data_IF_216390934553
#
_entry.id   IF_216390934553
#
_cell.length_a   1.000
_cell.length_b   1.000
_cell.length_c   1.000
_cell.angle_alpha   90.00
_cell.angle_beta   90.00
_cell.angle_gamma   90.00
#
_symmetry.space_group_name_H-M   'P 1'
#
loop_
_entity.id
_entity.type
_entity.pdbx_description
1 polymer ?
#
# COMPACT_ATOMS: atom_id res chain seq x y z
N UNK A 1 15.88 -16.24 11.99
CA UNK A 1 15.57 -17.14 10.80
C UNK A 1 16.66 -18.12 10.77
N UNK A 2 17.81 -18.25 10.51
CA UNK A 2 18.95 -19.10 10.54
C UNK A 2 18.80 -20.14 11.69
N UNK A 3 19.21 -19.71 12.91
CA UNK A 3 18.73 -20.60 14.17
C UNK A 3 17.71 -21.69 14.56
N UNK A 4 16.81 -20.61 13.70
CA UNK A 4 15.07 -21.18 14.15
C UNK A 4 14.93 -22.25 13.22
N UNK A 5 15.67 -22.20 11.51
CA UNK A 5 15.85 -22.97 10.63
C UNK A 5 16.43 -24.64 10.97
N UNK A 6 17.26 -24.46 11.71
CA UNK A 6 17.93 -25.53 12.70
C UNK A 6 17.45 -25.96 13.65
N UNK A 7 16.02 -25.78 14.20
CA UNK A 7 15.07 -26.16 15.18
C UNK A 7 13.79 -26.79 14.66
N UNK A 8 13.23 -26.74 13.05
CA UNK A 8 12.25 -26.64 12.29
C UNK A 8 12.08 -28.49 12.14
N UNK A 9 11.65 -28.93 12.58
CA UNK A 9 11.18 -30.12 12.06
C UNK A 9 10.30 -30.31 11.15
N UNK A 10 9.87 -31.00 10.37
CA UNK A 10 8.57 -31.16 9.68
C UNK A 10 8.41 -33.03 9.24
N UNK A 11 7.57 -33.25 10.56
CA UNK A 11 7.64 -34.66 10.28
C UNK A 11 8.07 -35.49 10.52
N UNK A 12 9.37 -35.06 11.85
CA UNK A 12 10.07 -36.08 12.65
C UNK A 12 11.68 -35.89 11.52
N UNK A 13 11.71 -35.22 10.20
CA UNK A 13 12.89 -34.89 9.70
C UNK A 13 13.73 -33.45 9.83
N UNK A 14 14.64 -33.55 10.39
CA UNK A 14 14.97 -32.18 10.65
C UNK A 14 15.37 -31.60 9.09
N UNK A 15 14.42 -30.40 9.19
CA UNK A 15 15.09 -29.24 7.50
C UNK A 15 16.26 -28.88 7.68
N UNK A 16 17.23 -28.88 8.40
CA UNK A 16 18.74 -28.93 8.52
C UNK A 16 19.54 -29.89 8.97
N UNK A 17 20.06 -30.81 7.62
CA UNK A 17 20.64 -31.98 7.59
C UNK A 17 21.68 -32.25 8.26
N UNK A 18 22.33 -31.24 8.83
CA UNK A 18 23.71 -30.61 9.89
C UNK A 18 23.73 -29.03 10.79
N UNK A 19 22.72 -29.21 11.45
CA UNK A 19 23.26 -27.77 12.49
C UNK A 19 24.49 -27.90 12.83
N UNK A 20 25.06 -26.53 12.83
CA UNK A 20 26.55 -25.78 13.65
C UNK A 20 26.53 -24.47 13.09
N UNK A 21 27.65 -23.98 13.30
CA UNK A 21 28.11 -23.10 13.03
C UNK A 21 28.61 -22.58 11.55
N UNK A 22 28.64 -23.78 10.71
CA UNK A 22 28.60 -23.63 9.47
C UNK A 22 27.39 -23.15 8.62
N UNK A 23 26.37 -23.74 8.76
CA UNK A 23 25.41 -23.69 8.57
C UNK A 23 24.79 -22.19 9.10
N UNK A 24 24.82 -21.94 10.06
CA UNK A 24 24.85 -20.31 10.93
C UNK A 24 25.52 -19.14 9.70
N UNK A 25 26.49 -19.31 9.30
CA UNK A 25 27.20 -18.70 8.67
C UNK A 25 26.52 -18.50 7.33
N UNK A 26 26.88 -19.59 6.80
CA UNK A 26 26.21 -20.04 5.08
C UNK A 26 25.00 -19.23 5.13
N UNK A 27 23.89 -19.64 5.92
CA UNK A 27 22.87 -19.08 6.40
C UNK A 27 22.51 -17.76 6.30
N UNK A 28 23.09 -17.28 7.22
CA UNK A 28 23.08 -15.70 7.12
C UNK A 28 23.67 -14.74 6.28
N UNK A 29 24.57 -15.46 5.77
CA UNK A 29 25.33 -14.57 4.23
C UNK A 29 24.40 -14.56 2.98
N UNK A 30 23.79 -16.09 3.31
CA UNK A 30 22.67 -16.10 2.15
C UNK A 30 21.57 -15.69 2.24
N UNK A 31 20.93 -15.49 3.16
CA UNK A 31 19.76 -14.66 3.72
C UNK A 31 19.90 -12.94 4.05
N UNK A 32 21.26 -12.74 4.23
CA UNK A 32 21.75 -11.17 4.02
C UNK A 32 21.94 -10.46 2.92
N UNK A 33 22.64 -11.50 1.82
CA UNK A 33 23.24 -11.20 0.72
C UNK A 33 22.17 -11.40 -0.41
N UNK A 34 20.73 -11.89 0.27
CA UNK A 34 19.13 -12.03 -0.73
C UNK A 34 18.66 -10.98 -0.54
N UNK A 35 18.45 -10.46 1.15
CA UNK A 35 17.84 -9.07 0.70
C UNK A 35 18.35 -8.00 0.83
N UNK A 36 19.70 -7.92 0.94
CA UNK A 36 20.45 -6.74 -0.22
C UNK A 36 20.06 -7.15 -1.51
N UNK A 37 20.44 -7.92 -2.46
CA UNK A 37 20.13 -7.88 -3.37
C UNK A 37 18.99 -7.61 -3.84
N UNK A 38 17.03 -7.90 -3.22
CA UNK A 38 16.54 -7.47 -3.51
C UNK A 38 16.26 -6.05 -3.34
N UNK A 39 16.54 -5.60 -2.04
CA UNK A 39 16.63 -4.04 -1.95
C UNK A 39 17.27 -3.28 -3.24
N UNK A 40 18.65 -3.89 -3.54
CA UNK A 40 18.97 -3.48 -5.05
C UNK A 40 17.81 -2.81 -6.14
N UNK A 41 17.41 -4.24 -5.88
CA UNK A 41 16.45 -4.66 -7.45
C UNK A 41 15.32 -3.41 -7.06
N UNK A 42 14.76 -4.08 -6.06
CA UNK A 42 13.96 -2.69 -5.49
C UNK A 42 14.40 -1.38 -5.79
N UNK A 43 15.39 -0.98 -6.04
CA UNK A 43 16.37 0.42 -5.74
C UNK A 43 16.30 0.95 -7.61
N UNK A 44 16.24 -0.50 -8.57
CA UNK A 44 16.81 -0.22 -9.56
C UNK A 44 15.62 -0.42 -10.37
N UNK A 45 14.60 -0.57 -10.19
CA UNK A 45 12.74 -0.63 -10.32
C UNK A 45 12.73 0.59 -10.46
N UNK A 46 12.59 1.42 -9.10
CA UNK A 46 12.17 2.59 -8.96
C UNK A 46 13.09 3.56 -9.58
N UNK A 47 14.38 3.55 -10.15
CA UNK A 47 15.08 4.64 -10.59
C UNK A 47 14.66 4.67 -12.45
N UNK A 48 14.77 2.90 -13.12
CA UNK A 48 14.67 2.34 -14.16
C UNK A 48 13.33 2.36 -14.88
N UNK A 49 12.49 1.67 -13.86
CA UNK A 49 10.96 1.66 -14.16
C UNK A 49 10.08 1.84 -14.02
N UNK A 50 9.02 2.23 -13.36
CA UNK A 50 7.32 2.26 -13.29
C UNK A 50 7.27 2.44 -11.77
N UNK A 51 7.26 3.06 -11.16
CA UNK A 51 6.57 3.33 -9.45
C UNK A 51 7.73 3.09 -8.52
N UNK A 52 6.77 2.81 -7.22
CA UNK A 52 7.72 2.10 -5.99
C UNK A 52 8.30 0.40 -6.60
N UNK A 53 9.15 0.50 -6.56
CA UNK A 53 9.98 -0.94 -6.59
C UNK A 53 9.70 -1.54 -5.72
N UNK A 54 9.85 -1.13 -4.60
CA UNK A 54 10.08 -2.03 -3.01
C UNK A 54 8.20 -2.39 -2.89
N UNK A 55 7.61 -1.65 -3.82
CA UNK A 55 5.87 -2.16 -3.11
C UNK A 55 5.78 -3.36 -4.54
N UNK A 56 6.45 -3.21 -6.13
CA UNK A 56 6.19 -4.07 -6.78
C UNK A 56 6.68 -5.33 -6.27
N UNK A 57 8.03 -5.46 -5.93
CA UNK A 57 8.23 -6.37 -5.34
C UNK A 57 7.67 -7.34 -4.27
N UNK A 58 7.08 -6.47 -3.52
CA UNK A 58 6.10 -6.99 -2.33
C UNK A 58 4.92 -7.74 -3.43
N UNK A 59 4.49 -6.46 -3.64
CA UNK A 59 2.94 -7.57 -4.55
C UNK A 59 3.68 -8.56 -5.36
N UNK A 60 4.52 -8.46 -5.94
CA UNK A 60 5.12 -9.82 -6.78
C UNK A 60 4.79 -11.06 -5.71
N UNK A 61 5.39 -10.46 -4.79
CA UNK A 61 5.68 -11.79 -3.77
C UNK A 61 4.73 -12.48 -2.76
N UNK A 62 3.64 -11.70 -2.75
CA UNK A 62 1.76 -12.54 -2.97
C UNK A 62 1.34 -12.64 -3.94
N UNK A 63 1.61 -11.91 -4.97
CA UNK A 63 0.85 -12.72 -6.32
C UNK A 63 1.37 -13.50 -6.58
N UNK A 64 2.56 -14.12 -6.16
CA UNK A 64 3.03 -15.67 -6.88
C UNK A 64 2.50 -16.80 -5.99
N UNK A 65 1.89 -16.15 -4.31
CA UNK A 65 0.90 -17.41 -3.88
C UNK A 65 0.03 -17.37 -4.26
N UNK A 66 -0.73 -16.56 -5.48
CA UNK A 66 -2.22 -16.73 -5.38
C UNK A 66 -2.93 -17.88 -6.37
N UNK A 67 -1.68 -18.38 -7.23
CA UNK A 67 -2.14 -19.87 -7.85
C UNK A 67 -2.28 -20.90 -7.27
N UNK A 68 -1.45 -21.24 -6.34
CA UNK A 68 -1.41 -22.22 -4.89
C UNK A 68 -2.30 -22.25 -4.04
N UNK A 69 -2.51 -21.32 -3.72
CA UNK A 69 -3.56 -20.96 -3.04
C UNK A 69 -5.10 -21.29 -3.80
N UNK A 70 -5.46 -20.80 -4.45
CA UNK A 70 -6.73 -21.57 -5.78
C UNK A 70 -6.39 -22.82 -6.09
N UNK A 71 -5.47 -23.41 -6.21
CA UNK A 71 -5.12 -24.75 -6.33
C UNK A 71 -5.27 -25.46 -4.71
N UNK A 72 -5.01 -25.20 -3.68
CA UNK A 72 -5.31 -25.73 -2.54
C UNK A 72 -6.86 -25.86 -2.24
N UNK A 73 -7.60 -24.63 -2.49
CA UNK A 73 -9.04 -24.44 -2.22
C UNK A 73 -9.58 -25.14 -2.82
N UNK A 74 -9.55 -25.33 -4.46
CA UNK A 74 -10.12 -26.45 -5.40
C UNK A 74 -9.77 -28.27 -5.01
N UNK A 75 -8.67 -28.47 -4.60
CA UNK A 75 -8.55 -29.60 -3.21
C UNK A 75 -9.17 -29.96 -2.50
N UNK A 76 -9.44 -28.98 -1.53
CA UNK A 76 -10.03 -29.01 -0.15
C UNK A 76 -11.28 -29.31 -0.60
N UNK A 77 -12.32 -28.97 -1.57
CA UNK A 77 -13.82 -29.01 -2.41
C UNK A 77 -13.66 -30.40 -2.92
N UNK A 78 -12.60 -30.88 -4.08
CA UNK A 78 -12.00 -32.30 -4.40
C UNK A 78 -12.40 -33.45 -3.57
N UNK A 79 -11.81 -33.11 -2.18
CA UNK A 79 -11.71 -34.40 -0.91
C UNK A 79 -12.82 -34.04 -0.38
N UNK A 80 -13.97 -33.31 -0.14
CA UNK A 80 -15.11 -33.33 0.34
C UNK A 80 -15.18 -32.74 1.80
N UNK A 81 -14.20 -31.74 1.64
CA UNK A 81 -13.19 -31.31 3.37
C UNK A 81 -14.04 -29.85 3.36
N UNK A 82 -14.33 -29.05 2.02
CA UNK A 82 -15.26 -27.71 2.17
C UNK A 82 -17.08 -28.27 1.22
N UNK A 83 -17.55 -27.54 1.43
CA UNK A 83 -18.69 -27.96 0.56
C UNK A 83 -18.79 -27.11 -0.54
N UNK A 84 -18.87 -27.35 -1.44
CA UNK A 84 -18.78 -26.29 -2.81
C UNK A 84 -19.52 -25.24 -2.74
N UNK A 85 -20.62 -25.03 -1.76
CA UNK A 85 -20.83 -23.94 -1.74
C UNK A 85 -20.84 -22.85 -0.77
N UNK A 86 -20.04 -23.31 0.05
CA UNK A 86 -19.43 -22.56 0.72
C UNK A 86 -18.18 -22.40 0.00
N UNK A 87 -17.13 -22.84 -0.87
CA UNK A 87 -16.30 -22.31 -1.92
C UNK A 87 -16.71 -21.18 -3.09
N UNK A 88 -17.97 -21.85 -3.15
CA UNK A 88 -18.79 -20.21 -4.34
C UNK A 88 -18.67 -19.13 -3.38
N UNK A 89 -19.29 -19.19 -2.47
CA UNK A 89 -19.69 -17.97 -1.04
C UNK A 89 -18.61 -17.73 -0.75
N UNK A 90 -16.98 -18.26 -0.80
CA UNK A 90 -15.96 -17.23 -0.36
C UNK A 90 -15.16 -16.72 -1.82
N UNK A 91 -15.03 -17.34 -2.76
CA UNK A 91 -15.07 -16.88 -4.09
C UNK A 91 -15.92 -15.38 -4.48
N UNK A 92 -17.43 -15.47 -4.02
CA UNK A 92 -17.53 -14.70 -4.18
C UNK A 92 -17.60 -13.12 -3.18
N UNK A 93 -17.45 -13.18 -1.98
CA UNK A 93 -16.97 -12.64 -0.63
C UNK A 93 -15.38 -12.44 -1.29
N UNK A 94 -14.75 -12.73 -1.68
CA UNK A 94 -13.85 -12.05 -1.93
C UNK A 94 -13.43 -10.88 -3.23
N UNK A 95 -13.72 -10.97 -4.62
CA UNK A 95 -14.69 -10.26 -5.44
C UNK A 95 -15.44 -9.50 -4.47
N UNK A 96 -16.51 -9.24 -3.54
CA UNK A 96 -17.11 -8.09 -3.31
C UNK A 96 -15.90 -7.41 -2.11
N UNK A 97 -15.05 -7.95 -1.95
CA UNK A 97 -14.30 -7.09 -1.06
C UNK A 97 -13.28 -6.35 -2.12
N UNK A 98 -12.65 -6.76 -2.62
CA UNK A 98 -11.92 -6.89 -4.13
C UNK A 98 -12.59 -5.32 -4.37
N UNK A 99 -13.69 -5.59 -4.88
CA UNK A 99 -14.60 -4.39 -5.32
C UNK A 99 -14.82 -3.49 -4.54
N UNK A 100 -15.10 -3.19 -2.96
CA UNK A 100 -15.41 -2.75 -2.14
C UNK A 100 -13.76 -1.67 -1.78
N UNK A 101 -13.10 -2.56 -1.92
CA UNK A 101 -11.33 -1.71 -1.94
C UNK A 101 -11.24 -0.84 -2.81
N UNK A 102 -11.84 -1.45 -3.97
CA UNK A 102 -11.44 -0.40 -5.40
C UNK A 102 -12.14 0.59 -5.07
N UNK A 103 -13.66 0.59 -5.33
CA UNK A 103 -14.41 1.72 -4.51
C UNK A 103 -14.05 2.83 -3.94
N UNK A 104 -13.47 2.56 -2.12
CA UNK A 104 -13.43 3.64 -1.79
C UNK A 104 -12.26 3.98 -1.95
N UNK A 105 -11.07 3.17 -2.47
CA UNK A 105 -9.81 3.53 -2.72
C UNK A 105 -9.55 4.69 -4.37
N UNK A 106 -10.63 4.60 -5.08
CA UNK A 106 -10.94 5.72 -6.05
C UNK A 106 -11.98 6.89 -5.48
N UNK A 107 -12.11 6.19 -4.49
CA UNK A 107 -12.42 7.83 -3.40
C UNK A 107 -11.72 8.74 -3.65
N UNK A 108 -12.06 10.41 -4.11
CA UNK A 108 -11.38 10.99 -3.55
C UNK A 108 -12.42 12.40 -3.18
N UNK A 109 -11.83 13.32 -2.33
CA UNK A 109 -12.58 14.46 -2.19
C UNK A 109 -12.05 15.70 -2.72
N UNK A 110 -12.56 16.33 -3.75
CA UNK A 110 -12.75 17.02 -4.57
C UNK A 110 -12.43 18.34 -4.29
N UNK A 111 -11.55 19.35 -3.73
CA UNK A 111 -11.78 20.55 -3.29
C UNK A 111 -11.58 21.72 -4.58
N UNK A 112 -13.05 22.32 -4.53
CA UNK A 112 -13.13 23.11 -5.84
C UNK A 112 -11.95 24.45 -5.77
N UNK A 113 -11.25 24.80 -6.92
CA UNK A 113 -10.43 26.01 -6.88
C UNK A 113 -10.52 27.04 -7.94
N UNK A 114 -10.16 28.81 -7.74
CA UNK A 114 -10.45 29.36 -8.66
C UNK A 114 -9.82 29.54 -8.79
N UNK A 115 -9.00 29.52 -10.16
CA UNK A 115 -7.57 30.68 -10.28
C UNK A 115 -7.78 31.95 -10.72
N UNK A 116 -6.90 32.82 -10.07
CA UNK A 116 -7.18 34.22 -10.37
C UNK A 116 -6.60 35.00 -11.66
N UNK A 117 -7.45 35.12 -12.71
CA UNK A 117 -6.47 35.34 -14.15
C UNK A 117 -6.43 37.13 -13.54
N UNK A 118 -4.80 37.04 -14.65
CA UNK A 118 -4.47 38.25 -14.63
C UNK A 118 -4.66 38.57 -16.19
N UNK A 119 -5.33 39.74 -16.34
CA UNK A 119 -5.97 40.67 -17.07
C UNK A 119 -6.89 40.30 -18.24
N UNK A 120 -7.70 41.48 -18.61
CA UNK A 120 -7.91 42.07 -20.07
C UNK A 120 -9.23 41.91 -19.82
N UNK A 121 -10.19 42.83 -20.47
CA UNK A 121 -11.24 43.61 -20.68
C UNK A 121 -12.49 42.66 -21.38
N UNK A 122 -12.34 41.09 -21.52
CA UNK A 122 -12.86 40.08 -22.23
C UNK A 122 -12.97 39.16 -21.30
N UNK A 123 -14.21 38.60 -20.26
CA UNK A 123 -14.61 37.66 -19.27
C UNK A 123 -14.37 36.47 -20.12
N UNK A 124 -13.19 35.48 -20.48
CA UNK A 124 -13.23 34.14 -20.49
C UNK A 124 -13.56 33.63 -19.20
N UNK A 125 -14.55 32.78 -18.74
CA UNK A 125 -15.03 32.38 -17.81
C UNK A 125 -13.53 31.47 -16.95
N UNK A 126 -13.87 31.66 -15.67
CA UNK A 126 -12.76 31.33 -14.50
C UNK A 126 -12.62 30.01 -14.38
N UNK A 127 -11.62 29.13 -14.92
CA UNK A 127 -11.39 28.06 -15.14
C UNK A 127 -11.76 27.70 -13.79
N UNK A 128 -12.51 26.65 -13.32
CA UNK A 128 -12.26 25.92 -11.80
C UNK A 128 -11.87 24.43 -12.09
N UNK A 129 -10.88 24.69 -10.85
CA UNK A 129 -9.78 23.18 -11.20
C UNK A 129 -10.68 22.69 -9.87
N UNK A 130 -10.16 21.69 -9.29
CA UNK A 130 -10.33 20.78 -8.27
C UNK A 130 -8.62 20.32 -7.90
N UNK A 131 -8.36 20.44 -6.36
CA UNK A 131 -7.18 19.69 -6.05
C UNK A 131 -8.21 18.21 -5.36
N UNK A 132 -7.58 16.82 -5.79
CA UNK A 132 -8.10 16.01 -5.54
C UNK A 132 -7.07 15.43 -4.46
N UNK A 133 -8.27 15.53 -3.36
CA UNK A 133 -7.57 14.46 -1.95
C UNK A 133 -7.73 12.81 -2.14
N UNK A 134 -7.15 12.15 -2.31
CA UNK A 134 -7.70 10.58 -2.37
C UNK A 134 -8.62 10.24 -0.44
N UNK A 135 -8.89 9.58 -0.37
CA UNK A 135 -9.22 8.89 0.55
C UNK A 135 -8.35 8.40 1.60
N UNK A 136 -7.54 7.97 1.01
CA UNK A 136 -6.07 7.04 1.91
C UNK A 136 -5.04 7.69 0.90
N UNK A 137 -4.23 8.91 1.12
CA UNK A 137 -3.17 9.64 0.88
C UNK A 137 -2.35 8.68 1.51
N UNK A 138 -2.32 7.76 2.39
CA UNK A 138 -1.08 6.88 2.74
C UNK A 138 -0.89 5.74 2.24
N UNK A 139 -2.14 5.28 1.30
CA UNK A 139 -2.20 4.05 0.16
C UNK A 139 -1.92 3.16 1.41
N UNK A 140 -1.21 2.00 1.49
CA UNK A 140 -0.58 0.82 1.80
C UNK A 140 0.08 0.63 2.94
N UNK A 141 0.84 1.68 2.80
CA UNK A 141 2.13 1.93 3.76
C UNK A 141 2.01 1.72 4.95
N UNK A 142 1.14 2.33 5.76
CA UNK A 142 0.69 1.78 7.38
C UNK A 142 0.28 0.62 7.77
N UNK A 143 -0.35 -0.51 6.74
CA UNK A 143 -0.34 -1.35 6.91
C UNK A 143 0.66 -2.61 6.78
N UNK A 144 1.37 -2.05 5.92
CA UNK A 144 2.89 -2.93 5.59
C UNK A 144 3.77 -2.52 7.12
N UNK A 145 4.12 -1.26 7.25
CA UNK A 145 4.81 -0.61 8.65
C UNK A 145 4.14 -2.17 10.27
N UNK A 146 2.92 -1.87 10.35
CA UNK A 146 2.03 -2.22 11.27
C UNK A 146 2.50 -4.10 11.24
N UNK A 147 2.45 -4.40 10.18
CA UNK A 147 2.72 -6.29 10.18
C UNK A 147 4.10 -6.09 10.17
N UNK A 148 4.94 -5.34 9.64
CA UNK A 148 6.28 -5.65 10.23
C UNK A 148 6.82 -5.19 11.58
N UNK A 149 6.47 -4.54 11.85
CA UNK A 149 6.67 -3.98 13.85
C UNK A 149 6.52 -5.19 14.50
N UNK A 150 4.87 -5.69 14.37
CA UNK A 150 4.46 -7.09 15.20
C UNK A 150 5.49 -8.59 14.79
N UNK A 151 6.03 -8.79 13.44
CA UNK A 151 6.33 -9.83 12.72
C UNK A 151 7.99 -9.58 13.93
N UNK A 152 8.70 -8.44 14.17
CA UNK A 152 9.76 -8.40 14.66
C UNK A 152 9.27 -9.14 16.31
N UNK A 153 8.61 -8.82 17.44
CA UNK A 153 8.91 -9.04 18.37
C UNK A 153 8.25 -10.94 18.28
N UNK A 154 7.66 -11.28 17.40
CA UNK A 154 6.98 -12.86 17.21
C UNK A 154 8.66 -13.58 16.82
N UNK A 155 9.25 -12.53 15.65
CA UNK A 155 10.23 -13.22 15.25
C UNK A 155 11.58 -13.33 16.70
N UNK A 156 11.66 -12.51 17.17
CA UNK A 156 12.72 -12.57 18.62
C UNK A 156 12.44 -13.66 19.52
N UNK A 157 10.87 -13.68 20.06
CA UNK A 157 10.73 -14.20 20.70
C UNK A 157 10.76 -16.06 20.36
N UNK A 158 10.43 -16.19 19.08
CA UNK A 158 11.00 -17.59 18.40
C UNK A 158 12.25 -17.77 18.71
N UNK A 159 13.40 -16.75 18.16
CA UNK A 159 14.93 -17.16 18.37
C UNK A 159 15.28 -17.22 20.17
N UNK A 160 14.54 -16.89 20.84
CA UNK A 160 14.75 -16.69 22.48
C UNK A 160 14.18 -16.96 23.38
N UNK A 161 12.93 -17.05 22.99
CA UNK A 161 12.19 -17.65 24.06
C UNK A 161 11.80 -19.43 24.33
N UNK A 162 12.88 -20.16 23.67
CA UNK A 162 13.33 -21.28 23.97
C UNK A 162 14.43 -21.50 24.95
N UNK A 163 14.91 -20.74 25.16
CA UNK A 163 15.70 -20.57 26.40
C UNK A 163 15.46 -20.95 28.01
N UNK A 164 15.68 -21.22 28.89
CA UNK A 164 15.02 -21.66 30.06
C UNK A 164 15.04 -19.97 30.88
N UNK A 165 13.98 -18.73 31.22
CA UNK A 165 14.25 -18.00 31.64
C UNK A 165 13.60 -17.11 30.75
N UNK A 166 12.93 -17.35 29.43
CA UNK A 166 12.41 -16.19 28.80
C UNK A 166 10.79 -16.57 28.33
N UNK A 167 10.23 -17.52 29.71
CA UNK A 167 9.16 -17.61 28.80
C UNK A 167 7.46 -16.46 28.30
N UNK A 168 8.17 -15.63 29.02
CA UNK A 168 7.09 -14.17 29.31
C UNK A 168 6.82 -13.36 27.66
N UNK A 169 8.48 -13.82 27.05
CA UNK A 169 8.34 -13.89 25.81
C UNK A 169 7.47 -14.34 24.80
N UNK A 170 7.73 -15.90 24.83
CA UNK A 170 6.81 -16.63 24.15
C UNK A 170 5.49 -16.25 24.56
N UNK A 171 4.88 -15.71 25.55
CA UNK A 171 3.66 -15.56 26.03
C UNK A 171 3.34 -14.92 24.91
N UNK A 172 3.58 -13.45 25.27
CA UNK A 172 3.81 -12.51 24.39
C UNK A 172 3.85 -12.41 22.65
N UNK A 173 4.16 -13.62 22.36
CA UNK A 173 4.61 -14.16 21.21
C UNK A 173 2.90 -14.64 20.67
N UNK A 174 2.87 -15.27 21.81
CA UNK A 174 1.58 -16.10 21.68
C UNK A 174 0.22 -15.49 21.16
N UNK A 175 0.28 -14.48 22.38
CA UNK A 175 -0.51 -13.36 22.68
C UNK A 175 -0.72 -12.44 21.55
N UNK A 176 0.31 -12.22 21.23
CA UNK A 176 0.38 -11.61 19.03
C UNK A 176 0.37 -12.55 18.23
N UNK A 177 -0.09 -13.22 17.90
CA UNK A 177 -0.49 -14.43 17.01
C UNK A 177 -1.60 -13.84 16.67
N UNK A 178 -1.63 -14.18 15.38
CA UNK A 178 -3.43 -13.94 14.43
C UNK A 178 -4.58 -14.35 15.37
N UNK A 179 -5.44 -14.15 15.07
CA UNK A 179 -7.02 -14.89 16.23
C UNK A 179 -6.71 -14.29 17.68
N UNK A 180 -6.13 -13.82 18.21
CA UNK A 180 -5.79 -13.17 19.54
C UNK A 180 -6.79 -12.02 19.62
N UNK A 181 -7.35 -11.59 20.52
CA UNK A 181 -8.33 -10.41 20.67
C UNK A 181 -6.96 -9.30 20.69
N UNK A 182 -5.83 -9.39 21.95
CA UNK A 182 -4.87 -8.31 21.95
C UNK A 182 -4.51 -7.95 20.74
N UNK A 183 -3.80 -9.69 19.97
CA UNK A 183 -3.15 -8.89 18.36
C UNK A 183 -4.03 -7.87 17.93
N UNK A 184 -5.12 -8.31 17.52
CA UNK A 184 -6.20 -7.46 16.96
C UNK A 184 -6.19 -5.51 17.29
N UNK A 185 -6.28 -5.61 18.45
CA UNK A 185 -5.98 -4.38 19.32
C UNK A 185 -4.98 -3.76 18.97
N UNK A 186 -4.00 -4.18 19.65
CA UNK A 186 -2.72 -3.76 18.94
C UNK A 186 -2.60 -3.65 17.23
N UNK A 187 -2.76 -4.36 16.37
CA UNK A 187 -2.48 -4.20 15.24
C UNK A 187 -3.39 -3.01 14.89
N UNK A 188 -5.06 -2.68 15.37
CA UNK A 188 -5.29 -2.35 14.52
C UNK A 188 -4.83 -0.49 15.02
N UNK A 189 -4.64 -0.03 16.43
CA UNK A 189 -4.10 0.66 16.95
C UNK A 189 -2.61 1.18 15.78
N UNK A 190 -2.19 0.16 15.81
CA UNK A 190 -0.92 0.64 15.03
C UNK A 190 -1.24 1.36 13.86
N UNK A 191 -2.10 0.34 12.90
CA UNK A 191 -2.97 0.43 11.79
C UNK A 191 -3.41 2.54 11.39
N UNK A 192 -4.08 2.74 12.48
CA UNK A 192 -4.10 3.95 12.83
C UNK A 192 -3.06 5.03 13.12
N UNK A 193 -2.46 4.55 14.05
CA UNK A 193 -1.17 4.94 14.65
C UNK A 193 0.08 5.25 13.10
N UNK A 194 -0.28 4.75 12.16
CA UNK A 194 1.05 4.90 11.21
C UNK A 194 0.07 5.50 9.96
N UNK A 195 -1.14 5.39 9.95
CA UNK A 195 -2.09 6.36 8.83
C UNK A 195 -1.86 7.58 8.68
N UNK A 196 -2.30 8.08 10.59
CA UNK A 196 -1.71 9.50 10.96
C UNK A 196 -0.51 9.98 10.63
N UNK A 197 0.49 9.62 11.18
CA UNK A 197 1.93 9.18 11.09
C UNK A 197 2.35 10.16 9.80
N UNK A 198 2.22 8.83 8.90
CA UNK A 198 2.95 8.82 7.61
C UNK A 198 1.83 10.21 6.91
N UNK A 199 0.65 10.18 6.81
CA UNK A 199 -0.07 11.21 6.36
C UNK A 199 0.47 12.70 6.18
N UNK A 200 0.34 12.67 7.49
CA UNK A 200 1.56 13.87 7.67
C UNK A 200 3.05 14.43 7.63
N UNK A 201 3.81 13.50 7.14
CA UNK A 201 4.93 13.05 7.14
C UNK A 201 4.92 13.35 5.35
N UNK A 202 4.39 12.85 4.49
CA UNK A 202 4.08 13.05 3.18
C UNK A 202 3.29 14.29 2.95
N UNK A 203 2.35 14.63 3.58
CA UNK A 203 1.32 15.77 2.98
C UNK A 203 1.45 17.17 4.16
N UNK A 204 2.34 18.07 3.51
CA UNK A 204 2.73 19.21 3.89
C UNK A 204 1.31 20.92 3.60
N UNK A 205 0.84 20.86 4.30
CA UNK A 205 -0.69 21.73 3.94
C UNK A 205 -0.01 22.88 3.89
N UNK A 206 0.76 23.45 4.51
CA UNK A 206 1.82 25.01 4.36
C UNK A 206 2.52 25.49 3.31
N UNK A 207 2.50 24.38 2.49
CA UNK A 207 3.48 24.15 1.53
C UNK A 207 2.71 24.32 0.39
N UNK A 208 1.23 23.51 0.65
CA UNK A 208 0.29 23.26 -0.61
C UNK A 208 -0.63 25.15 -0.67
N UNK A 209 -0.39 25.47 0.13
CA UNK A 209 -1.14 26.40 0.73
C UNK A 209 -0.28 27.98 0.29
N UNK A 210 0.91 27.59 -0.02
CA UNK A 210 1.81 28.59 -0.45
C UNK A 210 1.85 28.29 -1.73
N UNK A 211 2.30 26.96 -2.02
CA UNK A 211 1.78 26.86 -3.88
C UNK A 211 0.78 27.09 -3.86
N UNK A 212 -0.57 27.29 -3.46
CA UNK A 212 -1.56 27.92 -4.31
C UNK A 212 -2.03 28.85 -4.50
N UNK A 213 -1.21 29.73 -3.63
CA UNK A 213 -1.40 31.04 -3.48
C UNK A 213 -0.08 31.49 -4.46
N UNK A 214 0.62 31.10 -4.97
CA UNK A 214 1.84 30.69 -5.63
C UNK A 214 1.13 31.20 -6.99
N UNK A 215 0.68 29.63 -7.44
CA UNK A 215 -0.31 29.92 -8.92
C UNK A 215 -1.86 30.71 -8.84
N UNK A 216 -1.77 31.58 -8.14
CA UNK A 216 -3.05 32.69 -7.99
C UNK A 216 -4.32 31.41 -7.99
N UNK A 217 -4.48 30.64 -7.42
CA UNK A 217 -5.37 29.55 -7.36
C UNK A 217 -6.54 29.84 -5.37
N UNK A 218 -6.89 30.18 -5.51
CA UNK A 218 -7.81 30.04 -4.43
C UNK A 218 -9.09 29.30 -4.07
N UNK A 219 -9.37 28.72 -2.77
CA UNK A 219 -10.78 28.19 -2.51
C UNK A 219 -11.60 29.32 -2.03
N UNK A 220 -12.64 28.92 -2.75
CA UNK A 220 -13.73 30.09 -2.95
C UNK A 220 -14.27 30.34 -0.96
N UNK A 221 -14.03 31.14 -0.06
CA UNK A 221 -14.15 31.52 1.03
C UNK A 221 -13.50 31.31 2.00
N UNK A 222 -12.26 31.19 1.72
CA UNK A 222 -10.99 31.06 2.59
C UNK A 222 -10.17 31.98 2.05
N UNK A 223 -9.62 32.73 2.92
CA UNK A 223 -8.02 33.65 2.91
C UNK A 223 -6.60 32.83 2.29
N UNK A 224 -6.26 33.29 1.45
CA UNK A 224 -5.25 32.82 1.15
C UNK A 224 -3.79 32.65 2.29
N UNK A 225 -2.92 31.62 1.95
CA UNK A 225 -2.06 31.71 3.66
C UNK A 225 -2.23 30.84 4.38
N UNK A 226 -2.13 31.20 5.56
CA UNK A 226 -2.41 30.52 7.00
C UNK A 226 -3.76 29.64 6.99
N UNK A 227 -4.77 30.28 6.54
CA UNK A 227 -6.29 29.97 6.96
C UNK A 227 -6.55 28.84 5.68
N UNK A 228 -5.69 29.30 4.45
CA UNK A 228 -6.07 28.14 3.40
C UNK A 228 -5.27 26.38 3.69
N UNK A 229 -3.98 26.67 5.14
CA UNK A 229 -3.36 25.77 5.26
C UNK A 229 -4.08 25.25 6.35
N UNK A 230 -5.22 25.84 7.45
CA UNK A 230 -5.63 25.34 8.59
C UNK A 230 -7.11 24.45 7.79
N UNK A 231 -7.56 25.24 7.16
CA UNK A 231 -8.59 24.19 6.38
C UNK A 231 -8.46 22.60 5.51
N UNK A 232 -6.97 22.71 4.99
CA UNK A 232 -6.73 21.29 4.41
C UNK A 232 -6.11 21.29 5.23
N UNK A 233 -5.35 21.03 6.42
CA UNK A 233 -5.20 19.88 7.47
C UNK A 233 -6.60 19.80 8.28
N UNK A 234 -7.58 20.40 8.85
CA UNK A 234 -8.64 20.35 9.02
C UNK A 234 -9.74 18.90 8.38
N UNK A 235 -9.40 19.27 6.65
CA UNK A 235 -9.56 18.42 5.24
C UNK A 235 -8.91 16.64 5.82
N UNK A 236 -8.10 16.98 5.87
CA UNK A 236 -7.08 15.90 5.34
C UNK A 236 -7.11 14.87 7.18
N UNK A 237 -7.04 15.77 8.24
CA UNK A 237 -7.58 15.00 9.70
C UNK A 237 -9.20 14.02 9.40
N UNK A 238 -9.81 14.62 8.99
CA UNK A 238 -10.92 14.43 8.69
C UNK A 238 -11.07 12.72 7.70
N UNK A 239 -10.69 13.00 6.69
CA UNK A 239 -10.28 12.22 5.59
C UNK A 239 -9.35 10.47 5.79
N UNK A 240 -8.34 10.97 6.32
CA UNK A 240 -7.60 9.75 7.45
C UNK A 240 -8.13 9.70 8.82
N UNK A 241 -9.38 10.10 9.42
CA UNK A 241 -9.79 9.59 10.50
C UNK A 241 -10.72 8.44 9.14
N UNK A 242 -11.44 8.51 8.74
CA UNK A 242 -12.51 7.59 7.81
C UNK A 242 -11.13 6.72 7.29
N UNK A 243 -10.18 6.97 6.44
CA UNK A 243 -9.47 6.37 5.39
C UNK A 243 -8.82 4.98 6.57
N UNK A 244 -8.42 5.59 8.21
CA UNK A 244 -7.70 4.61 8.77
C UNK A 244 -8.81 4.00 9.23
N UNK A 245 -9.86 3.91 9.30
CA UNK A 245 -11.49 2.96 9.89
C UNK A 245 -11.52 2.14 8.67
N UNK A 246 -11.22 2.36 7.63
CA UNK A 246 -11.57 1.53 6.47
C UNK A 246 -10.01 0.48 6.57
N UNK A 247 -9.33 1.42 6.76
CA UNK A 247 -7.73 0.34 6.61
C UNK A 247 -8.20 -1.06 7.64
N UNK A 248 -8.25 -0.32 9.24
CA UNK A 248 -8.28 -1.36 9.76
C UNK A 248 -9.82 -2.39 9.73
N UNK A 249 -10.52 -1.70 9.48
CA UNK A 249 -11.81 -2.73 8.54
C UNK A 249 -11.31 -3.90 7.55
N UNK A 250 -11.04 -3.15 6.87
CA UNK A 250 -10.65 -3.99 6.01
C UNK A 250 -9.24 -5.31 6.53
N UNK A 251 -8.55 -4.85 7.09
CA UNK A 251 -6.96 -5.68 7.65
C UNK A 251 -7.73 -6.69 8.29
N UNK A 252 -8.49 -6.11 9.20
CA UNK A 252 -8.69 -7.23 10.52
C UNK A 252 -10.16 -8.07 10.07
N UNK A 253 -11.05 -7.73 9.42
CA UNK A 253 -11.90 -8.36 8.35
C UNK A 253 -11.82 -10.02 8.27
N UNK A 254 -10.81 -10.59 7.56
CA UNK A 254 -10.63 -11.97 7.87
C UNK A 254 -10.10 -12.74 9.01
N UNK A 255 -9.11 -11.56 9.82
CA UNK A 255 -8.83 -12.40 11.18
C UNK A 255 -10.01 -12.70 11.88
N UNK A 256 -10.89 -11.80 11.76
CA UNK A 256 -12.37 -12.14 12.33
C UNK A 256 -13.10 -13.24 12.00
N UNK A 257 -13.07 -13.52 10.60
CA UNK A 257 -13.64 -14.40 9.91
C UNK A 257 -12.75 -15.99 9.78
N UNK A 258 -11.80 -15.98 10.06
CA UNK A 258 -10.67 -17.50 10.16
C UNK A 258 -11.33 -17.88 11.65
N UNK A 259 -11.80 -17.18 13.03
CA UNK A 259 -11.80 -17.66 13.95
C UNK A 259 -13.67 -17.95 13.94
N UNK A 260 -14.34 -17.79 12.82
CA UNK A 260 -15.74 -18.57 12.76
C UNK A 260 -15.42 -19.49 11.45
N UNK A 261 -14.44 -19.43 10.88
CA UNK A 261 -14.36 -20.32 9.23
C UNK A 261 -13.44 -21.52 8.84
N UNK A 262 -13.38 -22.20 9.21
CA UNK A 262 -12.13 -23.15 9.05
C UNK A 262 -11.53 -23.28 8.14
N UNK A 263 -11.92 -22.39 7.12
CA UNK A 263 -11.00 -22.00 5.91
C UNK A 263 -9.62 -21.52 6.29
N UNK A 264 -8.63 -22.23 5.86
CA UNK A 264 -7.80 -20.91 5.93
C UNK A 264 -7.64 -20.28 4.35
N UNK A 265 -8.06 -18.93 4.78
CA UNK A 265 -7.96 -17.69 3.92
C UNK A 265 -6.74 -17.62 3.22
N UNK A 266 -5.81 -18.09 2.43
CA UNK A 266 -4.61 -17.76 2.36
C UNK A 266 -4.35 -16.68 1.75
N UNK A 267 -5.47 -15.50 1.50
CA UNK A 267 -5.40 -13.91 1.30
C UNK A 267 -5.52 -13.67 2.40
N UNK A 268 -5.39 -13.29 3.30
CA UNK A 268 -5.27 -12.44 4.67
C UNK A 268 -5.71 -11.19 4.09
N UNK A 269 -6.58 -10.23 4.97
CA UNK A 269 -7.26 -8.49 4.15
C UNK A 269 -6.41 -8.28 4.26
N UNK A 270 -4.90 -7.67 4.89
CA UNK A 270 -3.55 -7.34 4.81
C UNK A 270 -3.23 -7.64 3.19
N UNK A 271 -3.19 -9.08 2.89
CA UNK A 271 -2.39 -9.71 1.44
C UNK A 271 -3.31 -8.54 0.09
N UNK A 272 -4.44 -9.02 0.47
CA UNK A 272 -5.67 -8.42 -0.48
C UNK A 272 -5.41 -7.14 -0.57
N UNK A 273 -5.58 -6.18 0.19
CA UNK A 273 -5.34 -4.79 0.15
C UNK A 273 -3.93 -4.08 -0.29
N UNK A 274 -2.92 -4.81 -0.02
CA UNK A 274 -1.74 -4.58 -0.61
C UNK A 274 -1.79 -5.02 -2.01
N UNK A 275 -2.50 -5.98 -2.75
CA UNK A 275 -2.27 -6.39 -4.19
C UNK A 275 -2.80 -5.12 -4.92
N UNK A 276 -4.16 -5.08 -4.36
CA UNK A 276 -5.15 -4.15 -4.84
C UNK A 276 -4.89 -2.77 -5.29
N UNK A 277 -4.14 -2.24 -3.96
CA UNK A 277 -3.68 -0.63 -3.92
C UNK A 277 -2.58 -0.37 -4.73
N UNK A 278 -1.38 -1.55 -4.71
CA UNK A 278 -0.35 -1.48 -5.31
C UNK A 278 -0.25 -1.45 -6.90
N UNK A 279 -1.38 -2.30 -7.50
CA UNK A 279 -1.99 -2.60 -8.75
C UNK A 279 -2.55 -1.03 -9.09
N UNK A 280 -3.47 -0.62 -8.27
CA UNK A 280 -4.03 0.53 -8.65
C UNK A 280 -2.93 1.49 -9.20
N UNK A 281 -2.40 1.63 -7.96
CA UNK A 281 -0.92 2.99 -7.77
C UNK A 281 0.00 2.71 -9.43
N UNK A 282 0.33 1.19 -9.65
CA UNK A 282 0.87 0.72 -10.61
C UNK A 282 0.06 1.29 -11.79
N UNK A 283 -1.22 1.25 -11.90
CA UNK A 283 -1.77 1.59 -13.56
C UNK A 283 -2.04 3.01 -13.66
N UNK A 284 -1.51 3.96 -12.08
CA UNK A 284 -2.11 5.19 -12.57
C UNK A 284 -0.72 5.60 -12.91
N UNK A 285 0.07 5.30 -12.47
CA UNK A 285 1.49 5.78 -12.86
C UNK A 285 1.92 5.15 -14.42
N UNK A 286 1.59 4.10 -14.79
CA UNK A 286 1.55 3.74 -16.02
C UNK A 286 0.46 4.65 -17.00
N UNK A 287 -0.87 5.06 -16.78
CA UNK A 287 -1.35 6.14 -17.15
C UNK A 287 -0.60 7.27 -17.35
N UNK A 288 -0.22 7.84 -16.45
CA UNK A 288 0.63 9.53 -16.44
C UNK A 288 1.96 9.08 -17.33
N UNK A 289 2.67 8.29 -17.43
CA UNK A 289 3.69 7.93 -18.10
C UNK A 289 3.28 8.08 -19.64
N UNK A 290 2.09 7.08 -19.87
CA UNK A 290 1.65 7.45 -21.60
C UNK A 290 1.17 8.78 -21.81
N UNK A 291 0.10 9.06 -20.44
CA UNK A 291 -0.13 11.07 -21.18
C UNK A 291 0.94 11.42 -21.09
N UNK A 292 2.14 11.60 -20.34
CA UNK A 292 3.66 12.62 -20.83
C UNK A 292 4.06 12.15 -22.09
N UNK A 293 4.06 11.17 -22.99
CA UNK A 293 4.78 10.79 -23.73
C UNK A 293 3.61 11.08 -25.33
N UNK A 294 2.60 11.24 -24.98
CA UNK A 294 1.69 12.21 -26.18
C UNK A 294 1.45 13.30 -25.99
N UNK A 295 2.20 14.07 -24.76
CA UNK A 295 1.91 15.63 -24.95
C UNK A 295 3.18 16.24 -25.76
N UNK A 296 4.59 15.11 -25.56
CA UNK A 296 5.78 15.61 -26.79
C UNK A 296 5.35 15.86 -28.52
N UNK A 297 4.36 14.47 -28.40
CA UNK A 297 3.39 14.53 -29.84
C UNK A 297 2.91 15.61 -30.27
N UNK A 298 2.21 16.38 -29.73
CA UNK A 298 1.46 17.28 -29.81
C UNK A 298 2.23 18.35 -29.76
N UNK A 299 3.46 18.93 -28.94
CA UNK A 299 4.14 20.12 -29.05
C UNK A 299 5.15 20.04 -30.25
N UNK A 300 5.44 18.93 -30.43
CA UNK A 300 6.44 18.88 -31.70
C UNK A 300 5.28 18.62 -33.70
N UNK A 301 3.96 18.71 -33.10
CA UNK A 301 3.56 18.77 -34.62
C UNK A 301 3.07 20.31 -34.22
N UNK A 302 3.00 20.99 -33.33
CA UNK A 302 2.72 22.52 -33.28
C UNK A 302 3.79 23.38 -33.78
N UNK A 303 5.14 23.20 -33.22
CA UNK A 303 6.72 23.51 -33.77
C UNK A 303 6.62 23.21 -35.02
N UNK A 304 6.30 22.39 -35.57
CA UNK A 304 6.47 22.47 -37.20
C UNK A 304 5.44 23.53 -37.69
N UNK A 305 4.68 23.69 -37.36
CA UNK A 305 3.22 24.97 -38.16
C UNK A 305 4.02 26.51 -38.01
N UNK A 306 4.58 26.54 -37.10
CA UNK A 306 4.79 27.99 -36.79
C UNK A 306 6.39 27.91 -37.24
N UNK A 307 7.24 26.47 -37.65
CA UNK A 307 8.50 27.31 -39.18
C UNK A 307 7.66 27.14 -40.06
N UNK A 308 6.83 26.81 -40.62
CA UNK A 308 6.26 27.05 -41.75
C UNK A 308 5.65 28.54 -42.27
N UNK A 309 5.27 29.57 -41.21
CA UNK A 309 5.03 30.40 -41.12
C UNK A 309 5.93 31.69 -41.46
N UNK A 310 6.98 31.52 -40.83
CA UNK A 310 8.33 32.17 -40.66
C UNK A 310 9.00 32.66 -42.29
N UNK A 311 8.64 31.63 -43.33
CA UNK A 311 9.34 31.82 -44.65
C UNK A 311 8.24 32.39 -45.52
N UNK A 312 7.39 33.47 -45.35
CA UNK A 312 6.71 34.39 -46.24
C UNK A 312 7.03 35.61 -45.58
N UNK A 313 8.36 35.94 -46.03
CA UNK A 313 9.25 37.25 -46.37
C UNK A 313 8.57 37.74 -47.54
N UNK A 314 8.10 39.27 -47.63
CA UNK A 314 7.87 39.72 -49.07
C UNK A 314 7.56 39.30 -50.16
N UNK A 315 6.20 39.94 -51.00
CA UNK A 315 6.82 40.63 -52.02
C UNK A 315 5.28 42.04 -51.94
#
# INVERSE_FOLDING_TARGET
ITSALQTFDTGGIPVVPQPGFGFLFTATVSLTGGTMFLMWLGEQITERGIGNGISLLIFSGIVVGLPSAVVSVFQLVSEGQLNALWAIFLLVLALALTAFIVFVERGQRRITMQFARRGGRQATQAQTSYLPLKVNMSGVIPVIFASSLILLPSSIANFVGQKPGFEWLTDISQQLSPGNTLYMIFFGTMIVFFAYFYTALTFNSDETADNLKRQSAVIPGIRPGKQTSAYLDGVLNRVTFWGSLYLLGVSLLPDVMSQFITVPFALGGTGLLIVVVVAMDFMAQLQNHLVSQQYDSVLKKSNIKNYQRSTRIRR
#
